data_IF_642498939298
#
_entry.id   IF_642498939298
#
_cell.length_a   1.000
_cell.length_b   1.000
_cell.length_c   1.000
_cell.angle_alpha   90.00
_cell.angle_beta   90.00
_cell.angle_gamma   90.00
#
_symmetry.space_group_name_H-M   'P 1'
#
loop_
_entity.id
_entity.type
_entity.pdbx_description
1 polymer ?
#
# COMPACT_ATOMS: atom_id res chain seq x y z
N UNK A 1 10.68 -18.27 -7.82
CA UNK A 1 9.56 -19.16 -7.73
C UNK A 1 8.94 -19.99 -8.34
N UNK A 2 8.33 -21.17 -8.36
CA UNK A 2 7.94 -21.93 -9.39
C UNK A 2 6.37 -21.38 -9.53
N UNK A 3 5.47 -21.08 -8.07
CA UNK A 3 4.12 -20.81 -8.27
C UNK A 3 4.17 -19.93 -9.10
N UNK A 4 4.72 -18.59 -9.82
CA UNK A 4 4.40 -17.77 -10.93
C UNK A 4 4.42 -18.70 -12.23
N UNK A 5 5.21 -19.66 -12.34
CA UNK A 5 5.43 -20.55 -13.67
C UNK A 5 4.04 -21.28 -13.65
N UNK A 6 3.83 -22.33 -12.48
CA UNK A 6 2.62 -22.67 -13.12
C UNK A 6 0.94 -21.61 -13.06
N UNK A 7 0.96 -20.61 -12.44
CA UNK A 7 -0.14 -19.60 -12.75
C UNK A 7 0.13 -19.31 -14.01
N UNK A 8 0.82 -18.99 -14.85
CA UNK A 8 1.51 -18.62 -16.38
C UNK A 8 0.93 -20.15 -17.29
N UNK A 9 0.91 -21.61 -16.53
CA UNK A 9 0.42 -22.14 -17.02
C UNK A 9 -0.86 -22.69 -16.95
N UNK A 10 -1.63 -21.88 -15.98
CA UNK A 10 -2.77 -21.97 -15.90
C UNK A 10 -3.40 -23.35 -14.57
N UNK A 11 -1.68 -23.68 -13.67
CA UNK A 11 -2.02 -24.95 -13.32
C UNK A 11 -1.90 -24.39 -11.60
N UNK A 12 -3.29 -23.98 -11.59
CA UNK A 12 -3.76 -22.94 -10.67
C UNK A 12 -3.46 -23.45 -8.82
N UNK A 13 -4.08 -24.68 -9.00
CA UNK A 13 -3.78 -25.38 -7.50
C UNK A 13 -1.90 -25.62 -6.60
N UNK A 14 -1.55 -25.87 -8.06
CA UNK A 14 0.12 -25.88 -7.83
C UNK A 14 0.48 -24.06 -7.43
N UNK A 15 0.41 -23.38 -8.33
CA UNK A 15 0.71 -22.36 -7.94
C UNK A 15 0.34 -21.79 -6.66
N UNK A 16 -0.93 -22.14 -6.24
CA UNK A 16 -1.39 -21.60 -4.79
C UNK A 16 -0.24 -22.50 -3.52
N UNK A 17 0.41 -23.51 -3.86
CA UNK A 17 0.90 -24.47 -3.12
C UNK A 17 1.77 -23.86 -2.70
N UNK A 18 2.48 -23.88 -4.08
CA UNK A 18 3.70 -23.15 -4.01
C UNK A 18 4.07 -21.77 -3.36
N UNK A 19 3.11 -20.95 -3.46
CA UNK A 19 2.93 -19.36 -3.18
C UNK A 19 2.82 -19.47 -1.46
N UNK A 20 2.32 -20.22 -0.83
CA UNK A 20 1.82 -20.43 0.51
C UNK A 20 3.22 -21.21 1.20
N UNK A 21 3.78 -22.11 0.28
CA UNK A 21 5.17 -22.52 1.33
C UNK A 21 5.99 -21.24 1.49
N UNK A 22 6.28 -20.47 -0.08
CA UNK A 22 7.72 -19.20 -0.02
C UNK A 22 6.76 -18.14 0.89
N UNK A 23 5.55 -18.09 1.27
CA UNK A 23 5.30 -17.35 2.44
C UNK A 23 5.52 -17.93 3.97
N UNK A 24 5.61 -19.34 3.71
CA UNK A 24 6.24 -19.71 5.42
C UNK A 24 7.72 -19.41 5.11
N UNK A 25 8.37 -20.04 4.49
CA UNK A 25 9.51 -19.25 4.59
C UNK A 25 9.98 -18.17 4.23
N UNK A 26 9.18 -17.18 4.19
CA UNK A 26 9.81 -15.51 4.51
C UNK A 26 9.20 -15.16 5.75
N UNK A 27 7.87 -16.02 6.11
CA UNK A 27 8.39 -15.41 7.49
C UNK A 27 9.49 -16.23 8.41
N UNK A 28 9.79 -17.58 7.54
CA UNK A 28 11.28 -17.85 9.31
C UNK A 28 12.18 -16.91 8.56
N UNK A 29 12.51 -16.50 7.60
CA UNK A 29 13.47 -15.54 7.40
C UNK A 29 13.35 -14.40 7.76
N UNK A 30 12.28 -13.89 8.32
CA UNK A 30 11.71 -12.08 8.66
C UNK A 30 11.58 -11.51 7.02
N UNK A 31 11.67 -11.89 5.69
CA UNK A 31 12.38 -10.94 5.03
C UNK A 31 10.43 -10.71 4.60
N UNK A 32 10.05 -9.09 4.97
CA UNK A 32 8.95 -8.73 5.09
C UNK A 32 8.68 -7.75 3.47
N UNK A 33 9.63 -7.64 2.68
CA UNK A 33 9.82 -7.03 1.54
C UNK A 33 9.32 -7.87 0.48
N UNK A 34 9.40 -8.98 0.69
CA UNK A 34 9.53 -10.61 -0.63
C UNK A 34 7.95 -11.13 0.05
N UNK A 35 7.66 -10.73 1.48
CA UNK A 35 6.45 -11.57 1.67
C UNK A 35 5.31 -10.68 1.16
N UNK A 36 5.18 -9.67 0.66
CA UNK A 36 4.10 -8.58 -0.42
C UNK A 36 4.12 -9.08 -1.46
N UNK A 37 5.55 -8.96 -2.38
CA UNK A 37 4.96 -9.54 -3.40
C UNK A 37 4.31 -10.62 -3.66
N UNK A 38 5.00 -11.59 -2.82
CA UNK A 38 4.09 -12.88 -2.66
C UNK A 38 2.65 -13.44 -3.06
N UNK A 39 2.28 -12.55 -1.54
CA UNK A 39 0.67 -12.20 -1.53
C UNK A 39 -0.02 -11.95 -2.74
N UNK A 40 0.76 -10.83 -3.12
CA UNK A 40 -0.29 -10.22 -3.92
C UNK A 40 -0.33 -11.17 -4.91
N UNK A 41 0.60 -12.12 -5.65
CA UNK A 41 0.94 -13.10 -6.80
C UNK A 41 -0.47 -14.51 -6.02
N UNK A 42 -0.51 -14.76 -4.76
CA UNK A 42 -1.60 -15.39 -4.24
C UNK A 42 -3.13 -15.47 -4.04
N UNK A 43 -3.18 -13.47 -4.17
CA UNK A 43 -4.19 -12.84 -4.33
C UNK A 43 -4.55 -13.19 -5.99
N UNK A 44 -3.96 -12.98 -6.59
CA UNK A 44 -4.30 -13.09 -8.23
C UNK A 44 -4.50 -14.85 -8.49
N UNK A 45 -3.81 -15.52 -8.14
CA UNK A 45 -4.18 -17.14 -8.39
C UNK A 45 -5.36 -17.63 -7.33
N UNK A 46 -5.75 -17.30 -6.28
CA UNK A 46 -6.96 -17.09 -5.80
C UNK A 46 -7.97 -16.76 -6.21
N UNK A 47 -7.86 -15.59 -6.64
CA UNK A 47 -9.05 -15.08 -7.46
C UNK A 47 -9.49 -16.02 -8.76
N UNK A 48 -8.73 -15.94 -9.60
CA UNK A 48 -9.00 -16.86 -10.70
C UNK A 48 -9.37 -17.98 -10.26
N UNK A 49 -8.88 -18.54 -9.60
CA UNK A 49 -9.62 -20.11 -8.64
C UNK A 49 -11.37 -19.76 -8.35
N UNK A 50 -11.84 -18.22 -8.13
CA UNK A 50 -13.42 -18.30 -7.44
C UNK A 50 -12.85 -18.29 -6.33
N UNK A 51 -11.90 -17.46 -5.34
CA UNK A 51 -11.56 -17.59 -4.04
C UNK A 51 -11.17 -16.19 -4.01
N UNK A 52 -12.49 -15.21 -4.10
CA UNK A 52 -12.09 -13.83 -4.47
C UNK A 52 -11.90 -13.29 -2.97
N UNK A 53 -13.40 -13.72 -2.19
CA UNK A 53 -13.35 -13.37 -0.63
C UNK A 53 -11.70 -13.23 0.21
N UNK A 54 -10.97 -14.34 -0.29
CA UNK A 54 -9.99 -14.57 0.36
C UNK A 54 -8.50 -14.06 -0.28
N UNK A 55 -8.85 -13.49 -1.40
CA UNK A 55 -7.78 -12.63 -2.00
C UNK A 55 -8.18 -11.11 -1.77
N UNK A 56 -9.38 -10.91 -1.28
CA UNK A 56 -9.29 -9.24 -1.18
C UNK A 56 -8.46 -9.44 0.47
N UNK A 57 -8.90 -10.28 1.05
CA UNK A 57 -8.10 -10.08 2.47
C UNK A 57 -7.14 -10.39 2.91
N UNK A 58 -6.16 -10.99 1.71
CA UNK A 58 -4.84 -10.79 1.94
C UNK A 58 -4.53 -9.48 1.24
N UNK A 59 -5.29 -8.85 0.16
CA UNK A 59 -4.76 -7.56 -0.49
C UNK A 59 -4.78 -5.91 0.31
N UNK A 60 -5.70 -6.53 1.38
CA UNK A 60 -6.41 -5.49 2.79
C UNK A 60 -4.58 -5.75 3.73
N UNK A 61 -4.59 -6.68 4.04
CA UNK A 61 -3.55 -7.08 4.84
C UNK A 61 -2.03 -6.31 4.27
N UNK A 62 -1.97 -6.38 2.93
CA UNK A 62 -0.45 -6.13 2.56
C UNK A 62 -0.90 -4.56 2.23
N UNK A 63 -1.87 -3.59 2.12
CA UNK A 63 -2.65 -2.27 1.59
C UNK A 63 -1.81 -2.15 3.39
N UNK A 64 -2.73 -2.60 4.35
CA UNK A 64 -2.42 -2.26 5.82
C UNK A 64 -1.16 -2.37 6.11
N UNK A 65 -0.08 -2.97 5.71
CA UNK A 65 0.88 -2.96 6.01
C UNK A 65 1.98 -2.37 4.95
N UNK A 66 1.47 -1.49 4.14
CA UNK A 66 2.29 -0.46 3.18
C UNK A 66 1.40 0.79 3.53
N UNK A 67 0.73 1.38 4.11
CA UNK A 67 0.10 2.49 4.41
C UNK A 67 0.75 2.88 5.21
N UNK A 68 1.39 4.15 4.86
CA UNK A 68 2.36 4.79 5.68
C UNK A 68 1.24 5.68 7.06
N UNK A 69 2.25 5.14 8.09
CA UNK A 69 1.48 5.31 9.46
C UNK A 69 1.26 6.84 9.99
N UNK A 70 1.26 7.27 8.68
CA UNK A 70 0.66 9.11 9.15
C UNK A 70 -0.90 9.50 8.14
N UNK A 71 -1.53 8.76 7.60
CA UNK A 71 -3.08 9.01 6.96
C UNK A 71 -4.00 8.80 8.46
N UNK A 72 -3.37 8.92 9.65
CA UNK A 72 -4.97 8.99 10.77
C UNK A 72 -5.22 10.83 10.61
N UNK A 73 -6.18 10.54 9.57
CA UNK A 73 -6.75 11.68 9.52
C UNK A 73 -7.80 11.58 10.68
N UNK A 74 -7.20 11.63 11.96
CA UNK A 74 -8.04 12.15 13.48
C UNK A 74 -9.58 12.59 13.14
N UNK A 75 -10.61 12.62 12.92
CA UNK A 75 -11.62 13.23 12.69
C UNK A 75 -12.02 13.75 13.79
N UNK A 76 -11.06 14.69 14.36
CA UNK A 76 -11.58 15.09 15.87
C UNK A 76 -13.46 15.40 15.93
N UNK A 77 -14.21 15.24 17.12
CA UNK A 77 -15.53 15.92 16.98
C UNK A 77 -15.48 17.24 16.87
N UNK A 78 -16.17 17.81 15.98
CA UNK A 78 -16.13 19.00 16.29
C UNK A 78 -16.90 19.92 17.36
N UNK A 79 -16.25 20.25 18.27
CA UNK A 79 -16.47 21.15 19.35
C UNK A 79 -15.87 22.64 19.08
N UNK A 80 -16.48 23.77 18.71
CA UNK A 80 -16.78 24.74 18.80
C UNK A 80 -15.94 25.58 18.43
N UNK A 81 -15.80 26.20 16.90
CA UNK A 81 -15.31 27.15 16.65
C UNK A 81 -15.88 28.25 16.37
N UNK A 82 -15.43 29.80 17.94
CA UNK A 82 -16.05 30.52 17.73
C UNK A 82 -14.52 31.61 17.42
N UNK A 83 -15.17 31.73 15.53
CA UNK A 83 -14.10 32.55 14.72
C UNK A 83 -13.40 34.19 15.39
N UNK A 84 -12.83 34.14 16.54
CA UNK A 84 -12.20 35.51 16.43
C UNK A 84 -10.76 35.36 15.59
N UNK A 85 -11.49 36.03 14.26
CA UNK A 85 -9.98 36.52 13.27
C UNK A 85 -9.13 37.29 14.15
N UNK A 86 -7.55 36.62 13.51
CA UNK A 86 -6.65 36.91 13.56
C UNK A 86 -6.31 37.89 12.32
N UNK A 87 -6.02 38.85 12.34
CA UNK A 87 -5.97 40.64 11.01
C UNK A 87 -4.60 39.71 10.28
N UNK A 88 -4.53 39.74 9.77
CA UNK A 88 -3.47 39.46 8.31
C UNK A 88 -2.64 40.69 8.66
N UNK A 89 -1.06 40.53 9.09
CA UNK A 89 0.10 41.77 8.62
C UNK A 89 0.39 41.68 7.15
N UNK A 90 0.71 42.51 6.65
CA UNK A 90 0.56 43.48 5.69
C UNK A 90 1.98 42.26 5.04
N UNK A 91 2.10 42.41 3.45
CA UNK A 91 3.27 41.93 2.53
C UNK A 91 3.97 43.13 1.93
N UNK A 92 5.32 42.72 2.25
CA UNK A 92 6.14 44.07 1.70
C UNK A 92 6.66 43.26 0.19
N UNK A 93 6.65 44.66 -0.40
CA UNK A 93 6.84 44.64 -1.80
C UNK A 93 8.62 44.70 -2.17
N UNK A 94 9.07 43.90 -2.29
CA UNK A 94 10.44 43.66 -3.47
C UNK A 94 10.15 43.54 -4.70
N UNK A 95 10.84 44.27 -4.89
CA UNK A 95 11.27 44.08 -6.83
C UNK A 95 11.57 42.54 -7.26
N UNK A 96 11.24 42.06 -8.58
CA UNK A 96 11.49 41.19 -9.19
C UNK A 96 12.80 41.67 -9.79
N UNK A 97 14.09 40.78 -9.91
CA UNK A 97 15.03 40.67 -10.64
C UNK A 97 15.20 39.23 -11.19
N UNK A 98 14.75 39.65 -12.55
CA UNK A 98 15.15 38.36 -13.72
C UNK A 98 16.68 38.42 -14.28
N UNK A 99 17.23 37.43 -13.59
CA UNK A 99 18.41 37.30 -14.76
C UNK A 99 18.67 35.59 -14.56
N UNK A 100 18.53 34.62 -15.42
CA UNK A 100 18.80 33.50 -16.19
C UNK A 100 20.76 34.06 -16.53
N UNK A 101 21.63 33.56 -16.04
CA UNK A 101 22.80 33.82 -16.60
C UNK A 101 23.21 31.96 -17.20
N UNK A 102 23.70 32.08 -18.58
CA UNK A 102 24.04 31.43 -19.54
C UNK A 102 25.04 30.36 -19.14
#
# INVERSE_FOLDING_TARGET
MRGYVYAQNGELEHAETEMREALRMLAAKRASLYSSQVTVELADVLHRRGSSEEAAALLEDVLGGLSPSGARCTRQPRTGCSASSPRTPARPSGPRSTTYAR
#
